data_IF_104552864743
#
_entry.id   IF_104552864743
#
_cell.length_a   1.000
_cell.length_b   1.000
_cell.length_c   1.000
_cell.angle_alpha   90.00
_cell.angle_beta   90.00
_cell.angle_gamma   90.00
#
_symmetry.space_group_name_H-M   'P 1'
#
loop_
_entity.id
_entity.type
_entity.pdbx_description
1 polymer ?
#
# COMPACT_ATOMS: atom_id res chain seq x y z
N UNK A 1 -13.03 -26.09 -8.64
CA UNK A 1 -13.34 -24.91 -8.74
C UNK A 1 -11.56 -24.15 -8.79
N UNK A 2 -11.46 -23.64 -10.18
CA UNK A 2 -9.99 -23.00 -9.71
C UNK A 2 -10.63 -21.54 -9.60
N UNK A 3 -9.63 -20.98 -8.14
CA UNK A 3 -9.65 -19.89 -8.28
C UNK A 3 -8.74 -19.30 -9.08
N UNK A 4 -9.29 -18.12 -10.15
CA UNK A 4 -8.66 -17.35 -11.09
C UNK A 4 -8.33 -15.99 -9.95
N UNK A 5 -6.93 -16.30 -9.06
CA UNK A 5 -5.97 -15.56 -8.88
C UNK A 5 -6.34 -14.38 -10.22
N UNK A 6 -6.60 -13.42 -10.30
CA UNK A 6 -6.56 -12.65 -10.70
C UNK A 6 -4.82 -11.88 -10.45
N UNK A 7 -3.71 -12.88 -10.76
CA UNK A 7 -1.94 -12.61 -10.42
C UNK A 7 -1.79 -11.88 -12.22
N UNK A 8 -2.32 -11.02 -12.24
CA UNK A 8 -1.62 -10.23 -13.11
C UNK A 8 -0.74 -9.26 -12.60
N UNK A 9 0.45 -9.97 -11.92
CA UNK A 9 1.68 -9.70 -11.58
C UNK A 9 2.27 -8.84 -12.91
N UNK A 10 1.53 -7.40 -13.47
CA UNK A 10 2.36 -7.07 -14.31
C UNK A 10 3.97 -5.94 -13.62
N UNK A 11 4.55 -6.47 -13.74
CA UNK A 11 6.33 -5.77 -13.53
C UNK A 11 5.48 -4.22 -13.55
N UNK A 12 5.82 -3.31 -12.87
CA UNK A 12 5.79 -1.46 -13.24
C UNK A 12 6.87 -1.03 -13.50
N UNK A 13 7.07 -0.85 -14.96
CA UNK A 13 8.60 0.17 -15.17
C UNK A 13 8.07 1.01 -15.01
N UNK A 14 9.20 2.00 -14.54
CA UNK A 14 9.85 3.19 -14.10
C UNK A 14 10.70 3.50 -14.61
N UNK A 15 10.96 4.95 -14.86
CA UNK A 15 12.26 5.58 -15.28
C UNK A 15 12.40 6.47 -14.43
N UNK A 16 13.80 6.63 -13.46
CA UNK A 16 14.08 7.45 -12.88
C UNK A 16 15.66 7.66 -13.19
N UNK A 17 15.95 9.08 -12.56
CA UNK A 17 16.90 9.56 -12.90
C UNK A 17 17.93 9.04 -11.36
N UNK A 18 18.99 8.44 -11.49
CA UNK A 18 19.95 7.80 -10.46
C UNK A 18 21.19 9.37 -10.02
N UNK A 19 21.24 9.53 -8.83
CA UNK A 19 22.14 9.97 -8.16
C UNK A 19 23.73 9.92 -9.03
N UNK A 20 24.08 10.75 -9.97
CA UNK A 20 25.32 10.93 -10.34
C UNK A 20 25.08 10.04 -12.03
N UNK A 21 23.99 9.45 -12.81
CA UNK A 21 23.66 9.37 -13.68
C UNK A 21 23.71 10.47 -15.11
N UNK A 22 24.17 9.93 -15.69
CA UNK A 22 24.20 11.30 -17.49
C UNK A 22 22.46 10.95 -17.70
N UNK A 23 21.70 9.95 -17.69
CA UNK A 23 20.20 9.98 -17.75
C UNK A 23 19.27 9.00 -17.16
N UNK A 24 18.38 8.45 -17.69
CA UNK A 24 17.19 7.75 -16.94
C UNK A 24 17.75 6.18 -16.90
N UNK A 25 17.35 5.83 -15.96
CA UNK A 25 17.80 4.23 -15.66
C UNK A 25 16.67 3.42 -15.57
N UNK A 26 16.39 2.40 -16.19
CA UNK A 26 14.97 1.54 -16.26
C UNK A 26 14.67 1.02 -14.75
N UNK A 27 13.20 0.95 -14.10
CA UNK A 27 13.59 -0.11 -12.87
C UNK A 27 12.05 -0.66 -12.78
N UNK A 28 12.63 -2.06 -13.13
CA UNK A 28 11.26 -3.05 -12.69
C UNK A 28 10.85 -3.15 -11.61
N UNK A 29 9.70 -3.10 -11.04
CA UNK A 29 9.04 -3.17 -9.72
C UNK A 29 8.31 -4.36 -9.54
N UNK A 30 8.49 -5.24 -8.73
CA UNK A 30 7.08 -6.56 -8.55
C UNK A 30 6.10 -5.79 -7.49
N UNK A 31 5.04 -5.81 -8.33
CA UNK A 31 3.81 -5.84 -7.30
C UNK A 31 3.67 -6.38 -5.57
N UNK A 32 3.60 -6.35 -4.86
CA UNK A 32 3.24 -7.47 -3.52
C UNK A 32 1.74 -7.02 -2.94
N UNK A 33 0.96 -8.04 -2.72
CA UNK A 33 -0.33 -7.98 -1.66
C UNK A 33 0.23 -7.74 -0.35
N UNK A 34 -0.37 -7.09 0.26
CA UNK A 34 -1.13 -6.61 1.64
C UNK A 34 -1.95 -6.96 2.19
N UNK A 35 -1.66 -7.70 2.80
CA UNK A 35 -3.45 -7.86 4.00
C UNK A 35 -3.18 -7.47 5.17
N UNK A 36 -4.05 -7.03 5.23
CA UNK A 36 -3.98 -6.09 6.85
C UNK A 36 -4.74 -6.82 8.13
N UNK A 37 -5.64 -8.19 7.84
CA UNK A 37 -6.29 -8.65 8.93
C UNK A 37 -5.03 -9.91 9.22
N UNK A 38 -4.73 -10.40 8.44
CA UNK A 38 -3.93 -11.28 8.78
C UNK A 38 -2.34 -11.33 9.46
N UNK A 39 -1.96 -10.90 10.97
CA UNK A 39 -1.37 -10.93 11.92
C UNK A 39 -0.68 -11.95 12.20
N UNK A 40 -0.52 -12.88 11.44
CA UNK A 40 0.53 -14.27 11.54
C UNK A 40 1.14 -14.06 9.70
N UNK A 41 2.61 -13.51 9.68
CA UNK A 41 3.88 -13.94 9.32
C UNK A 41 4.08 -14.27 7.93
N UNK A 42 3.81 -14.45 7.13
CA UNK A 42 4.18 -14.67 5.84
C UNK A 42 3.91 -13.29 4.80
N UNK A 43 3.65 -12.27 5.20
CA UNK A 43 3.60 -11.10 4.34
C UNK A 43 4.84 -11.29 3.20
N UNK A 44 4.71 -10.65 2.51
CA UNK A 44 6.04 -11.10 1.08
C UNK A 44 7.11 -10.62 1.85
N UNK A 45 8.35 -11.20 1.62
CA UNK A 45 9.48 -10.79 1.86
C UNK A 45 9.93 -9.40 2.11
N UNK A 46 9.42 -8.59 0.77
CA UNK A 46 9.69 -7.02 0.36
C UNK A 46 8.87 -6.49 2.09
N UNK A 47 8.20 -6.75 2.29
CA UNK A 47 6.96 -5.84 3.74
C UNK A 47 7.62 -5.58 5.12
N UNK A 48 7.83 -4.81 5.38
CA UNK A 48 8.12 -4.24 6.84
C UNK A 48 7.06 -3.87 7.61
N UNK A 49 6.24 -4.48 8.61
CA UNK A 49 6.13 -3.97 9.84
C UNK A 49 6.49 -3.55 11.18
N UNK A 50 6.12 -1.87 11.50
CA UNK A 50 6.70 -1.49 12.60
C UNK A 50 5.10 -1.03 13.94
N UNK A 51 5.07 -1.49 14.82
CA UNK A 51 4.26 -1.69 15.84
C UNK A 51 4.83 -0.50 16.71
N UNK A 52 3.25 0.49 16.85
CA UNK A 52 3.46 1.43 18.02
C UNK A 52 2.51 0.62 19.06
N UNK A 53 2.19 1.30 20.04
CA UNK A 53 1.02 0.84 21.16
C UNK A 53 -0.45 1.40 20.32
N UNK A 54 -0.33 2.06 19.58
CA UNK A 54 -1.94 2.31 18.96
C UNK A 54 -1.71 2.44 17.37
N UNK A 55 -0.46 2.13 16.68
CA UNK A 55 -0.61 2.22 15.33
C UNK A 55 0.59 1.44 14.69
N UNK A 56 0.23 0.91 13.61
CA UNK A 56 1.42 -0.38 12.95
C UNK A 56 0.92 0.25 11.37
N UNK A 57 2.43 0.14 11.07
CA UNK A 57 2.96 0.95 9.82
C UNK A 57 3.42 -0.16 8.87
N UNK A 58 3.14 -0.32 7.72
CA UNK A 58 3.43 -1.45 7.06
C UNK A 58 4.52 -0.81 5.24
N UNK A 59 5.01 -0.89 5.13
CA UNK A 59 5.59 -0.16 4.01
C UNK A 59 6.70 -1.38 3.49
N UNK A 60 7.31 -1.21 2.59
CA UNK A 60 8.15 -2.02 1.39
C UNK A 60 9.65 -1.73 2.25
N UNK A 61 10.71 -2.57 2.58
CA UNK A 61 12.38 -2.63 3.35
C UNK A 61 12.75 -1.16 2.22
N UNK A 62 13.29 -0.30 3.11
CA UNK A 62 14.35 0.53 2.90
C UNK A 62 15.59 0.26 1.81
N UNK A 63 16.00 -0.91 2.03
CA UNK A 63 17.03 -1.29 1.41
C UNK A 63 16.42 -2.20 -0.42
N UNK A 64 15.02 -2.38 -0.29
CA UNK A 64 14.63 -2.83 -1.09
C UNK A 64 13.54 -1.92 -2.56
N UNK A 65 13.85 -0.52 -2.05
CA UNK A 65 13.54 0.07 -2.47
C UNK A 65 12.91 0.10 -4.23
N UNK A 66 13.84 -0.52 -5.14
CA UNK A 66 13.94 -0.08 -6.37
C UNK A 66 13.61 -1.93 -6.86
N UNK A 67 12.75 -2.75 -6.26
CA UNK A 67 12.40 -3.36 -6.80
C UNK A 67 11.05 -3.92 -6.68
N UNK A 68 10.66 -3.24 -5.51
CA UNK A 68 9.22 -3.59 -5.10
C UNK A 68 8.90 -2.37 -4.87
N UNK A 69 7.58 -2.63 -4.98
CA UNK A 69 5.96 -1.61 -4.40
C UNK A 69 4.53 -2.57 -3.87
N UNK A 70 4.43 -1.92 -2.87
CA UNK A 70 2.76 -2.33 -2.45
C UNK A 70 1.85 -2.00 -3.95
N UNK A 71 1.30 -3.51 -4.21
CA UNK A 71 0.13 -3.05 -4.87
C UNK A 71 -1.11 -3.31 -4.80
N UNK A 72 -1.61 -4.27 -3.90
CA UNK A 72 -2.79 -4.44 -3.68
C UNK A 72 -2.60 -4.49 -1.75
N UNK A 73 -3.86 -3.58 -1.40
CA UNK A 73 -3.71 -3.59 -0.01
C UNK A 73 -5.40 -4.02 0.05
N UNK A 74 -5.58 -5.29 0.85
CA UNK A 74 -6.42 -5.59 1.59
C UNK A 74 -6.82 -5.67 2.59
N UNK A 75 -7.93 -5.79 3.36
CA UNK A 75 -8.30 -6.78 5.16
C UNK A 75 -8.95 -7.62 4.97
N UNK A 76 -8.43 -8.68 5.03
CA UNK A 76 -9.23 -9.96 4.46
C UNK A 76 -9.50 -9.98 3.19
N UNK A 77 -11.24 -9.75 2.91
CA UNK A 77 -11.61 -10.17 1.51
C UNK A 77 -11.80 -8.62 1.02
N UNK A 78 -11.88 -7.63 1.91
CA UNK A 78 -12.33 -6.72 1.41
C UNK A 78 -10.88 -5.60 0.87
N UNK A 79 -11.08 -5.06 -0.40
CA UNK A 79 -10.43 -4.78 -1.78
C UNK A 79 -9.75 -3.01 -0.94
N UNK A 80 -8.67 -2.42 -0.29
CA UNK A 80 -9.16 -1.07 0.34
C UNK A 80 -7.92 -0.18 -1.13
N UNK A 81 -7.29 -0.89 -1.30
CA UNK A 81 -6.57 0.05 -2.33
C UNK A 81 -5.67 -1.10 -3.63
N UNK A 82 -5.72 -0.64 -4.61
CA UNK A 82 -5.56 -1.72 -5.62
C UNK A 82 -4.33 -0.90 -6.90
N UNK A 83 -3.98 0.25 -6.43
CA UNK A 83 -3.20 1.38 -7.50
C UNK A 83 -2.10 1.23 -7.75
N UNK A 84 -1.60 0.55 -8.83
CA UNK A 84 -0.49 0.17 -9.04
C UNK A 84 0.54 1.16 -9.90
N UNK A 85 -0.37 1.42 -11.49
CA UNK A 85 0.82 2.10 -12.31
C UNK A 85 0.97 3.53 -12.14
N UNK A 86 0.14 4.32 -11.24
CA UNK A 86 0.25 5.70 -11.35
C UNK A 86 1.10 5.87 -9.90
N UNK A 87 1.72 5.13 -9.22
CA UNK A 87 1.97 5.25 -8.22
C UNK A 87 3.66 4.58 -7.91
N UNK A 88 4.00 5.67 -7.40
CA UNK A 88 5.69 5.30 -7.13
C UNK A 88 6.29 5.03 -5.63
N UNK A 89 5.28 5.05 -4.43
CA UNK A 89 5.41 4.76 -3.61
C UNK A 89 3.96 4.32 -2.52
N UNK A 90 3.87 3.71 -1.81
CA UNK A 90 2.50 3.04 -1.09
C UNK A 90 2.93 2.61 0.55
N UNK A 91 1.91 3.41 1.45
CA UNK A 91 2.24 2.80 3.02
C UNK A 91 0.99 2.60 3.11
N UNK A 92 0.88 1.98 3.94
CA UNK A 92 -0.11 1.72 4.63
C UNK A 92 0.20 1.73 6.36
N UNK A 93 -1.35 2.14 7.28
CA UNK A 93 -1.34 2.72 8.50
C UNK A 93 -3.03 1.99 9.24
N UNK A 94 -2.46 1.34 10.32
CA UNK A 94 -3.66 0.91 11.10
C UNK A 94 -3.50 1.84 12.43
N UNK A 95 -4.37 2.37 12.54
CA UNK A 95 -4.77 3.45 13.75
C UNK A 95 -5.73 3.41 14.44
N UNK A 96 -5.92 2.72 15.88
CA UNK A 96 -6.74 2.84 16.77
C UNK A 96 -7.14 3.59 17.46
N UNK A 97 -8.07 4.22 17.84
CA UNK A 97 -8.67 5.54 18.36
C UNK A 97 -10.45 5.18 18.87
N UNK A 98 -10.33 5.59 20.31
CA UNK A 98 -11.41 5.69 21.02
C UNK A 98 -12.42 4.02 20.62
N UNK A 99 -11.94 3.36 20.17
CA UNK A 99 -12.04 1.76 20.07
C UNK A 99 -12.37 1.17 18.72
N UNK A 100 -12.42 2.22 17.61
CA UNK A 100 -12.36 2.22 16.50
C UNK A 100 -11.08 1.89 15.65
N UNK A 101 -11.25 1.11 14.68
CA UNK A 101 -10.35 0.95 13.66
C UNK A 101 -10.13 1.79 12.64
N UNK A 102 -9.15 2.46 12.31
CA UNK A 102 -8.96 3.29 10.73
C UNK A 102 -7.67 2.45 10.20
N UNK A 103 -7.59 2.90 8.51
CA UNK A 103 -6.69 2.39 8.15
C UNK A 103 -6.20 3.67 7.08
N UNK A 104 -5.53 4.17 7.44
CA UNK A 104 -5.14 4.97 6.08
C UNK A 104 -3.82 4.83 5.15
N UNK A 105 -4.08 5.06 3.86
CA UNK A 105 -3.19 4.42 2.68
C UNK A 105 -2.52 5.92 2.24
N UNK A 106 -1.11 5.88 2.19
CA UNK A 106 -0.29 7.16 1.77
C UNK A 106 0.37 6.96 0.21
N UNK A 107 -0.04 7.54 -0.67
CA UNK A 107 0.35 7.02 -2.05
C UNK A 107 1.31 8.28 -2.58
N UNK A 108 2.37 7.95 -3.34
CA UNK A 108 3.33 8.89 -3.85
C UNK A 108 2.73 8.88 -5.45
N UNK A 109 2.41 9.37 -5.97
CA UNK A 109 2.22 9.69 -7.62
C UNK A 109 3.46 9.82 -8.47
N UNK A 110 3.69 9.02 -9.72
CA UNK A 110 4.56 10.04 -10.90
C UNK A 110 4.45 10.88 -10.68
N UNK A 111 3.57 11.93 -10.95
CA UNK A 111 3.11 13.05 -11.39
C UNK A 111 3.72 13.92 -10.08
N UNK A 112 4.08 13.49 -8.84
CA UNK A 112 4.52 14.20 -7.80
C UNK A 112 3.46 14.67 -6.61
N UNK A 113 2.25 13.82 -6.83
CA UNK A 113 1.17 14.16 -5.82
C UNK A 113 1.77 12.94 -4.42
N UNK A 114 1.26 13.74 -3.53
CA UNK A 114 0.92 12.68 -1.98
C UNK A 114 -0.52 12.47 -2.28
N UNK A 115 -1.22 11.60 -2.11
CA UNK A 115 -2.69 10.81 -1.60
C UNK A 115 -2.86 10.41 -0.81
N UNK A 116 -3.38 10.91 0.50
CA UNK A 116 -3.99 10.22 1.41
C UNK A 116 -5.19 9.73 1.85
N UNK A 117 -5.48 8.41 1.53
CA UNK A 117 -7.06 8.15 1.93
C UNK A 117 -7.16 7.52 3.14
N UNK A 118 -7.83 7.82 4.01
CA UNK A 118 -8.61 7.50 5.72
C UNK A 118 -9.73 6.74 5.03
N UNK A 119 -9.60 5.32 6.08
CA UNK A 119 -10.76 4.25 5.94
C UNK A 119 -11.24 4.25 7.26
N UNK A 120 -12.33 3.80 7.66
CA UNK A 120 -13.15 3.48 9.27
C UNK A 120 -13.54 1.70 9.18
N UNK A 121 -13.07 1.22 9.60
CA UNK A 121 -13.32 -0.20 9.53
C UNK A 121 -14.57 -0.38 10.32
N UNK A 122 -15.80 -0.54 9.88
CA UNK A 122 -16.57 -1.23 10.90
C UNK A 122 -17.65 -2.41 10.50
N UNK A 123 -17.96 -3.03 11.59
CA UNK A 123 -19.04 -4.16 11.92
C UNK A 123 -20.19 -4.15 11.70
N UNK A 124 -20.89 -4.50 11.02
CA UNK A 124 -22.76 -4.00 10.65
C UNK A 124 -22.90 -5.25 10.43
N UNK A 125 -23.96 -6.13 11.28
CA UNK A 125 -25.03 -7.21 11.05
C UNK A 125 -24.28 -8.41 10.85
N UNK A 126 -22.49 -8.02 11.78
CA UNK A 126 -21.59 -9.64 12.01
C UNK A 126 -20.92 -9.73 10.37
N UNK A 127 -21.07 -8.81 9.46
CA UNK A 127 -20.14 -8.15 8.56
C UNK A 127 -19.07 -7.22 8.45
N UNK A 128 -18.14 -6.94 7.98
CA UNK A 128 -17.08 -6.39 7.77
C UNK A 128 -17.51 -5.38 7.23
N UNK A 129 -16.78 -4.24 7.25
CA UNK A 129 -17.38 -3.09 5.95
C UNK A 129 -16.31 -1.66 6.05
N UNK A 130 -15.88 -1.23 5.11
CA UNK A 130 -14.94 -0.31 4.60
C UNK A 130 -15.75 1.09 4.28
N UNK A 131 -15.31 2.02 5.12
CA UNK A 131 -16.23 3.26 4.79
C UNK A 131 -15.16 4.46 4.46
N UNK A 132 -14.80 4.97 3.43
CA UNK A 132 -13.55 6.15 3.13
C UNK A 132 -14.59 7.41 3.81
N UNK A 133 -13.12 7.82 4.67
CA UNK A 133 -14.12 8.96 5.64
C UNK A 133 -13.47 10.33 4.69
N UNK A 134 -11.97 10.11 4.35
CA UNK A 134 -11.16 11.26 3.80
C UNK A 134 -10.63 10.75 2.45
N UNK A 135 -10.17 11.87 1.37
CA UNK A 135 -9.21 11.67 0.31
C UNK A 135 -8.19 13.19 0.59
N UNK A 136 -7.48 13.09 0.65
CA UNK A 136 -6.27 14.49 0.82
C UNK A 136 -4.97 14.49 -0.50
N UNK A 137 -4.83 15.51 -1.57
CA UNK A 137 -4.63 15.14 -2.64
C UNK A 137 -3.87 16.77 -2.05
N UNK A 138 -1.73 16.30 -2.49
CA UNK A 138 -1.38 17.67 -1.92
C UNK A 138 -0.04 17.20 -3.00
N UNK A 139 0.12 18.20 -3.91
CA UNK A 139 1.56 18.46 -4.82
C UNK A 139 2.86 18.48 -4.10
N UNK A 140 3.65 17.73 -4.17
CA UNK A 140 4.95 17.74 -3.98
C UNK A 140 5.94 18.85 -4.69
N UNK A 141 6.30 20.17 -3.80
CA UNK A 141 6.99 21.33 -4.27
C UNK A 141 8.42 20.81 -4.51
#
# INVERSE_FOLDING_TARGET
MKFNSGDERREVTEFKMALGSEGYVEMVRTPVELDLKDTINHICRPIVEIRYPNRTYFRVSKNQRDAWVIGLIKYGDLIIDNSIYTVTYKEALITSEQGSEYISILKRTKDGHSIRTKYQLVEENGTMQINQLEENIQRLF
#
